data_IF_185252442180
#
_entry.id   IF_185252442180
#
_cell.length_a   1.000
_cell.length_b   1.000
_cell.length_c   1.000
_cell.angle_alpha   90.00
_cell.angle_beta   90.00
_cell.angle_gamma   90.00
#
_symmetry.space_group_name_H-M   'P 1'
#
loop_
_entity.id
_entity.type
_entity.pdbx_description
1 polymer ?
#
# COMPACT_ATOMS: atom_id res chain seq x y z
N UNK A 1 5.09 14.72 -21.50
CA UNK A 1 4.44 14.04 -20.34
C UNK A 1 2.70 14.26 -20.42
N UNK A 2 1.89 14.23 -20.60
CA UNK A 2 0.23 14.47 -20.75
C UNK A 2 -0.01 14.71 -19.70
N UNK A 3 -0.30 16.01 -20.03
CA UNK A 3 -0.74 17.10 -18.06
C UNK A 3 -2.54 16.57 -18.47
N UNK A 4 -3.03 16.08 -19.39
CA UNK A 4 -4.25 15.92 -19.78
C UNK A 4 -4.84 14.44 -18.94
N UNK A 5 -3.60 13.74 -18.92
CA UNK A 5 -3.71 12.27 -18.45
C UNK A 5 -4.25 12.64 -16.81
N UNK A 6 -2.92 13.15 -16.22
CA UNK A 6 -2.67 13.98 -14.63
C UNK A 6 -4.16 14.42 -14.22
N UNK A 7 -4.64 15.46 -15.23
CA UNK A 7 -6.05 16.18 -14.75
C UNK A 7 -6.72 15.56 -14.94
N UNK A 8 -7.26 14.19 -16.10
CA UNK A 8 -8.27 13.11 -16.36
C UNK A 8 -8.47 12.48 -14.96
N UNK A 9 -6.72 11.36 -14.21
CA UNK A 9 -6.95 11.00 -13.47
C UNK A 9 -7.55 11.83 -11.38
N UNK A 10 -7.03 13.07 -11.63
CA UNK A 10 -7.74 13.93 -10.39
C UNK A 10 -8.74 14.19 -10.75
N UNK A 11 -9.53 14.58 -11.94
CA UNK A 11 -11.25 14.59 -11.65
C UNK A 11 -11.71 13.59 -11.55
N UNK A 12 -11.51 12.37 -12.02
CA UNK A 12 -11.97 10.94 -11.89
C UNK A 12 -11.78 10.54 -10.29
N UNK A 13 -10.79 10.68 -9.80
CA UNK A 13 -10.75 10.44 -8.09
C UNK A 13 -11.65 11.52 -7.26
N UNK A 14 -11.72 12.80 -7.59
CA UNK A 14 -12.49 13.64 -7.03
C UNK A 14 -14.23 13.38 -7.59
N UNK A 15 -14.28 13.06 -8.54
CA UNK A 15 -15.98 12.44 -8.83
C UNK A 15 -16.26 11.40 -7.94
N UNK A 16 -15.36 10.22 -7.70
CA UNK A 16 -15.80 9.25 -7.29
C UNK A 16 -15.84 9.54 -5.40
N UNK A 17 -14.92 10.22 -4.96
CA UNK A 17 -14.98 10.90 -3.66
C UNK A 17 -16.50 11.69 -3.37
N UNK A 18 -16.93 12.36 -4.30
CA UNK A 18 -17.95 13.01 -4.49
C UNK A 18 -19.60 11.89 -4.73
N UNK A 19 -19.53 11.17 -4.71
CA UNK A 19 -20.34 10.09 -5.19
C UNK A 19 -20.66 9.36 -4.03
N UNK A 20 -19.32 9.42 -3.23
CA UNK A 20 -19.68 8.18 -2.07
C UNK A 20 -19.97 9.30 -0.71
N UNK A 21 -20.14 10.94 -1.18
CA UNK A 21 -20.53 11.67 -0.35
C UNK A 21 -19.45 11.75 0.81
N UNK A 22 -17.92 12.34 0.03
CA UNK A 22 -16.78 12.56 0.91
C UNK A 22 -16.07 13.29 -0.31
N UNK A 23 -16.16 14.65 -0.02
CA UNK A 23 -15.78 15.60 -1.90
C UNK A 23 -14.42 16.12 -1.15
N UNK A 24 -13.79 16.04 -1.42
CA UNK A 24 -12.37 16.19 -1.34
C UNK A 24 -11.47 16.78 -2.33
N UNK A 25 -10.94 17.75 -2.64
CA UNK A 25 -9.82 17.99 -3.96
C UNK A 25 -8.84 17.02 -3.96
N UNK A 26 -8.20 17.24 -4.79
CA UNK A 26 -6.91 16.16 -5.09
C UNK A 26 -6.11 16.84 -5.66
N UNK A 27 -4.63 16.69 -4.98
CA UNK A 27 -3.46 17.47 -6.15
C UNK A 27 -2.63 16.29 -6.14
N UNK A 28 -1.69 16.50 -7.32
CA UNK A 28 -1.26 15.53 -8.20
C UNK A 28 -0.16 15.70 -8.25
N UNK A 29 1.20 15.29 -7.53
CA UNK A 29 2.96 15.48 -7.86
C UNK A 29 3.15 14.27 -8.55
N UNK A 30 4.57 14.96 -9.54
CA UNK A 30 5.21 13.96 -9.81
C UNK A 30 6.26 13.36 -8.80
N UNK A 31 6.22 11.99 -8.53
CA UNK A 31 7.41 11.23 -7.99
C UNK A 31 8.05 10.71 -9.74
N UNK A 32 8.95 9.94 -8.75
CA UNK A 32 10.14 9.04 -9.43
C UNK A 32 9.60 8.11 -10.35
N UNK A 33 8.64 7.45 -9.72
CA UNK A 33 7.98 5.89 -9.99
C UNK A 33 6.46 5.99 -10.64
N UNK A 34 6.17 7.24 -10.21
CA UNK A 34 4.50 7.81 -10.11
C UNK A 34 3.72 9.00 -9.98
N UNK A 35 3.17 8.99 -10.44
CA UNK A 35 1.78 10.13 -10.03
C UNK A 35 1.05 10.38 -8.78
N UNK A 36 1.35 10.85 -7.78
CA UNK A 36 0.82 10.99 -6.29
C UNK A 36 -0.72 11.73 -6.49
N UNK A 37 -1.72 10.99 -6.46
CA UNK A 37 -3.23 11.83 -6.32
C UNK A 37 -3.46 11.82 -4.58
N UNK A 38 -2.97 12.95 -4.00
CA UNK A 38 -3.08 13.22 -2.55
C UNK A 38 -4.72 13.91 -2.28
N UNK A 39 -5.42 13.35 -1.64
CA UNK A 39 -6.78 14.03 -1.43
C UNK A 39 -6.36 14.48 -0.10
N UNK A 40 -7.06 15.53 -0.55
CA UNK A 40 -7.26 16.76 0.62
C UNK A 40 -8.15 16.32 1.60
N UNK A 41 -7.99 15.72 2.48
CA UNK A 41 -9.33 15.49 4.03
C UNK A 41 -9.13 16.58 4.78
N UNK A 42 -8.90 17.53 4.67
CA UNK A 42 -8.74 18.93 5.70
C UNK A 42 -9.88 18.85 6.80
N UNK A 43 -10.97 18.48 5.86
CA UNK A 43 -12.56 18.53 6.31
C UNK A 43 -13.22 17.14 6.67
N UNK A 44 -12.06 16.33 6.78
CA UNK A 44 -12.75 14.46 7.17
C UNK A 44 -12.84 14.67 8.68
N UNK A 45 -13.76 14.27 8.85
CA UNK A 45 -13.87 13.64 10.20
C UNK A 45 -12.70 12.27 10.47
N UNK A 46 -12.04 11.94 11.75
CA UNK A 46 -11.27 10.23 11.92
C UNK A 46 -12.24 9.40 11.40
N UNK A 47 -13.41 9.29 11.37
CA UNK A 47 -14.34 8.43 10.84
C UNK A 47 -14.33 8.45 8.94
N UNK A 48 -14.20 9.38 8.57
CA UNK A 48 -14.31 9.04 7.52
C UNK A 48 -12.72 8.78 6.55
N UNK A 49 -12.26 9.62 7.18
CA UNK A 49 -10.88 9.22 6.98
C UNK A 49 -10.08 7.28 7.52
N UNK A 50 -10.59 7.00 8.48
CA UNK A 50 -10.66 5.78 8.71
C UNK A 50 -11.92 5.27 7.60
N UNK A 51 -12.40 5.26 7.39
CA UNK A 51 -13.54 4.43 6.33
C UNK A 51 -13.11 4.83 4.89
N UNK A 52 -12.13 5.67 4.52
CA UNK A 52 -11.33 5.78 3.24
C UNK A 52 -10.07 4.56 3.06
N UNK A 53 -9.51 5.17 4.44
CA UNK A 53 -8.47 4.16 4.44
C UNK A 53 -8.56 2.42 4.64
N UNK A 54 -9.75 2.12 5.24
CA UNK A 54 -10.16 0.22 5.72
C UNK A 54 -9.15 0.62 6.98
N UNK A 55 -8.78 -1.17 6.92
CA UNK A 55 -8.33 -1.97 8.54
C UNK A 55 -6.85 -1.55 7.69
N UNK A 56 -6.28 -1.70 6.54
CA UNK A 56 -4.64 -1.81 6.13
C UNK A 56 -4.79 -1.05 4.64
N UNK A 57 -5.19 -0.06 4.98
CA UNK A 57 -5.14 0.87 3.50
C UNK A 57 -6.26 -0.11 2.33
N UNK A 58 -7.18 -0.62 2.40
CA UNK A 58 -7.50 -1.37 1.20
C UNK A 58 -8.52 -0.06 0.52
N UNK A 59 -9.27 0.70 1.25
CA UNK A 59 -10.36 1.61 0.66
C UNK A 59 -8.91 2.57 -0.46
N UNK A 60 -7.82 2.71 -0.13
CA UNK A 60 -6.91 3.45 -1.04
C UNK A 60 -6.31 3.04 -2.07
N UNK A 61 -6.12 1.43 -1.82
CA UNK A 61 -5.62 0.12 -2.58
C UNK A 61 -6.51 0.30 -3.98
N UNK A 62 -7.70 0.03 -3.17
CA UNK A 62 -8.87 -0.31 -3.91
C UNK A 62 -9.09 0.93 -5.00
N UNK A 63 -9.09 2.16 -4.47
CA UNK A 63 -8.79 3.22 -5.09
C UNK A 63 -7.80 3.52 -6.30
N UNK A 64 -6.93 3.48 -5.92
CA UNK A 64 -5.36 3.23 -6.72
C UNK A 64 -5.19 2.14 -7.62
N UNK A 65 -6.38 0.66 -7.42
CA UNK A 65 -6.83 -0.31 -8.70
C UNK A 65 -7.19 0.25 -9.78
N UNK A 66 -8.41 0.95 -9.13
CA UNK A 66 -9.30 1.47 -10.26
C UNK A 66 -8.48 2.33 -10.71
N UNK A 67 -8.02 3.78 -10.51
CA UNK A 67 -7.50 4.35 -11.50
C UNK A 67 -6.51 3.85 -12.44
N UNK A 68 -5.63 3.14 -12.07
CA UNK A 68 -4.39 2.86 -12.73
C UNK A 68 -5.09 1.28 -13.35
N UNK A 69 -6.07 1.00 -13.73
CA UNK A 69 -6.98 -0.03 -14.40
C UNK A 69 -7.74 1.23 -15.53
N UNK A 70 -8.79 2.05 -14.89
CA UNK A 70 -9.15 2.88 -15.94
C UNK A 70 -8.30 4.10 -16.94
N UNK A 71 -7.32 4.35 -16.44
CA UNK A 71 -6.49 5.45 -16.72
C UNK A 71 -5.61 4.46 -18.13
N UNK A 72 -4.98 3.38 -17.69
CA UNK A 72 -4.40 2.62 -18.84
C UNK A 72 -4.92 1.65 -19.93
N UNK A 73 -6.32 1.75 -19.54
CA UNK A 73 -7.18 0.99 -20.44
C UNK A 73 -6.87 0.90 -22.48
N UNK A 74 -6.70 0.34 -22.97
CA UNK A 74 -5.88 -0.05 -24.13
C UNK A 74 -4.67 0.50 -24.82
N UNK A 75 -3.50 1.09 -23.41
CA UNK A 75 -2.25 1.14 -23.41
C UNK A 75 -1.29 0.14 -23.55
N UNK A 76 -0.61 0.15 -24.42
CA UNK A 76 1.00 -0.72 -24.54
C UNK A 76 1.48 -0.33 -23.02
N UNK A 77 2.56 -0.98 -22.56
CA UNK A 77 3.13 -1.21 -21.41
C UNK A 77 4.23 -0.06 -21.42
N UNK A 78 4.67 0.71 -22.23
CA UNK A 78 5.51 1.93 -22.37
C UNK A 78 4.44 3.66 -22.02
N UNK A 79 3.38 3.13 -22.75
CA UNK A 79 2.66 4.38 -22.49
C UNK A 79 1.96 4.47 -21.10
N UNK A 80 1.86 2.95 -20.23
CA UNK A 80 1.37 3.09 -18.47
C UNK A 80 1.48 4.55 -17.82
N UNK A 81 1.03 4.71 -17.67
CA UNK A 81 1.03 5.95 -16.22
C UNK A 81 0.54 5.34 -14.86
N UNK A 82 1.31 5.22 -13.97
CA UNK A 82 1.42 4.44 -12.55
C UNK A 82 1.18 5.78 -11.90
N UNK A 83 -0.49 5.51 -11.37
CA UNK A 83 -0.58 6.26 -9.80
C UNK A 83 -0.58 5.78 -8.69
N UNK A 84 -0.82 6.22 -7.52
CA UNK A 84 -0.20 6.73 -6.25
C UNK A 84 -1.18 7.05 -5.49
N UNK A 85 -2.07 6.35 -4.64
CA UNK A 85 -3.50 7.87 -3.75
C UNK A 85 -3.16 7.45 -2.62
N UNK A 86 -2.97 8.31 -2.40
CA UNK A 86 -2.32 8.68 -0.77
C UNK A 86 -3.55 9.50 0.01
N UNK A 87 -3.88 9.80 1.43
CA UNK A 87 -4.45 10.37 2.36
C UNK A 87 -3.81 11.03 3.52
N UNK A 88 -3.40 12.46 3.79
CA UNK A 88 -3.11 12.70 5.08
C UNK A 88 -1.53 12.28 5.39
N UNK A 89 -0.85 11.95 4.75
CA UNK A 89 0.69 10.82 5.05
C UNK A 89 0.19 9.62 5.34
N UNK A 90 -0.73 8.97 5.07
CA UNK A 90 -1.22 7.48 4.88
C UNK A 90 0.02 6.17 5.20
N UNK A 91 0.57 6.44 3.55
CA UNK A 91 1.34 5.14 2.90
C UNK A 91 2.70 5.46 3.82
N UNK A 92 2.86 6.63 3.99
CA UNK A 92 4.13 6.70 4.68
C UNK A 92 4.38 6.46 5.87
N UNK A 93 3.41 6.69 6.53
CA UNK A 93 2.74 6.22 8.22
C UNK A 93 2.98 4.51 8.48
N UNK A 94 1.99 4.34 7.15
CA UNK A 94 1.96 2.41 7.18
C UNK A 94 3.01 1.86 7.13
N UNK A 95 4.16 2.42 5.97
CA UNK A 95 5.57 1.85 5.49
C UNK A 95 6.59 2.21 6.81
N UNK A 96 6.79 3.21 7.40
CA UNK A 96 6.72 2.92 9.01
C UNK A 96 6.64 1.92 9.76
N UNK A 97 5.61 1.85 9.90
CA UNK A 97 4.53 0.90 10.76
C UNK A 97 5.19 -0.72 10.40
N UNK A 98 5.09 -1.04 9.36
CA UNK A 98 5.22 -2.34 8.85
C UNK A 98 7.28 -2.74 8.55
N UNK A 99 8.18 -1.44 8.55
CA UNK A 99 9.55 -1.31 8.49
C UNK A 99 9.85 -1.89 9.94
N UNK A 100 8.77 -1.19 11.58
CA UNK A 100 9.25 -1.13 12.76
C UNK A 100 8.79 -3.09 13.41
N UNK A 101 7.53 -3.51 12.35
CA UNK A 101 7.31 -4.41 12.78
C UNK A 101 7.99 -5.74 12.18
N UNK A 102 8.49 -5.74 10.62
CA UNK A 102 9.76 -6.28 10.64
C UNK A 102 10.95 -6.37 11.01
N UNK A 103 11.13 -5.51 11.71
CA UNK A 103 12.44 -5.55 12.77
C UNK A 103 12.24 -6.11 13.77
N UNK A 104 11.36 -5.90 14.35
CA UNK A 104 10.91 -6.35 15.49
C UNK A 104 10.60 -7.83 15.60
N UNK A 105 9.75 -8.32 14.73
CA UNK A 105 9.62 -9.32 14.56
C UNK A 105 10.98 -10.23 14.10
N UNK A 106 11.85 -9.87 13.20
CA UNK A 106 13.16 -10.48 13.04
C UNK A 106 13.98 -10.44 14.59
N UNK A 107 14.18 -9.79 14.85
CA UNK A 107 14.51 -9.69 15.99
C UNK A 107 13.82 -10.46 17.53
N UNK A 108 12.66 -10.75 17.66
CA UNK A 108 12.11 -11.83 18.12
C UNK A 108 12.37 -13.09 17.34
N UNK A 109 12.32 -13.84 16.45
CA UNK A 109 13.02 -14.83 15.95
C UNK A 109 14.61 -15.34 16.16
N UNK A 110 15.68 -14.35 15.54
CA UNK A 110 16.68 -14.32 16.64
C UNK A 110 16.81 -14.47 17.98
N UNK A 111 16.17 -13.97 18.91
CA UNK A 111 16.70 -14.17 19.93
C UNK A 111 15.66 -15.94 20.76
N UNK A 112 14.59 -16.26 20.50
CA UNK A 112 14.02 -17.00 20.25
C UNK A 112 14.17 -18.64 19.68
N UNK A 113 14.70 -17.98 18.57
CA UNK A 113 14.54 -19.59 17.33
C UNK A 113 13.50 -19.96 17.26
N UNK A 114 12.24 -19.36 17.24
CA UNK A 114 11.18 -19.69 17.18
C UNK A 114 10.16 -19.01 15.71
N UNK A 115 9.90 -19.44 14.84
CA UNK A 115 9.24 -18.67 13.74
C UNK A 115 7.94 -17.99 14.20
N UNK A 116 8.01 -17.18 13.83
CA UNK A 116 6.37 -16.09 13.98
C UNK A 116 5.71 -15.91 13.10
N UNK A 117 4.50 -15.86 12.98
CA UNK A 117 3.15 -15.46 11.86
C UNK A 117 2.67 -14.18 12.46
N UNK A 118 2.54 -13.62 11.14
CA UNK A 118 1.92 -12.20 11.25
C UNK A 118 0.72 -12.62 10.29
N UNK A 119 -0.17 -11.91 10.66
CA UNK A 119 -1.79 -12.12 10.27
C UNK A 119 -2.38 -10.95 9.91
N UNK A 120 -3.19 -10.61 9.31
CA UNK A 120 -4.30 -9.39 9.22
C UNK A 120 -2.94 -8.77 8.26
N UNK A 121 -2.49 -8.86 7.42
CA UNK A 121 -1.35 -8.22 6.21
C UNK A 121 -2.08 -8.18 5.22
N UNK A 122 -2.39 -7.43 4.15
CA UNK A 122 -2.34 -7.18 3.32
C UNK A 122 -1.33 -8.07 2.00
N UNK A 123 -2.00 -8.73 0.72
CA UNK A 123 -0.95 -9.13 0.34
C UNK A 123 0.68 -8.02 -0.51
N UNK A 124 0.26 -6.88 -0.50
CA UNK A 124 1.15 -6.07 -0.78
C UNK A 124 2.06 -5.27 0.33
N UNK A 125 1.60 -5.72 1.47
CA UNK A 125 1.86 -5.05 3.16
C UNK A 125 2.99 -6.49 3.33
N UNK A 126 2.30 -8.20 2.86
CA UNK A 126 3.30 -9.25 2.78
C UNK A 126 4.44 -9.13 2.03
N UNK A 127 3.98 -8.65 0.63
CA UNK A 127 5.35 -9.24 -0.40
C UNK A 127 6.16 -7.33 0.78
N UNK A 128 6.11 -6.55 0.85
CA UNK A 128 6.80 -5.39 1.72
C UNK A 128 8.05 -5.54 2.85
N UNK A 129 7.20 -6.73 3.43
CA UNK A 129 7.91 -6.29 4.94
C UNK A 129 8.65 -8.39 4.33
N UNK A 130 8.75 -8.74 3.48
CA UNK A 130 9.16 -10.00 2.58
C UNK A 130 10.59 -9.09 1.96
N UNK A 131 10.30 -8.26 1.35
CA UNK A 131 11.21 -7.16 0.64
C UNK A 131 12.10 -6.85 1.58
N UNK A 132 11.78 -6.02 2.46
CA UNK A 132 12.61 -5.56 3.43
C UNK A 132 13.46 -6.98 4.63
N UNK A 133 13.36 -7.55 4.59
CA UNK A 133 14.15 -8.56 5.01
C UNK A 133 14.81 -10.17 4.11
N UNK A 134 14.85 -9.34 2.58
CA UNK A 134 15.21 -10.35 1.88
C UNK A 134 16.73 -10.45 1.94
N UNK A 135 17.16 -9.54 2.20
CA UNK A 135 19.00 -8.80 2.43
C UNK A 135 19.79 -9.82 3.33
N UNK A 136 18.45 -10.18 4.76
CA UNK A 136 18.76 -10.39 6.04
C UNK A 136 19.58 -12.19 5.78
N UNK A 137 20.84 -11.66 5.79
CA UNK A 137 21.29 -13.61 5.97
C UNK A 137 20.81 -14.69 6.77
N UNK A 138 20.13 -14.08 7.88
CA UNK A 138 19.80 -14.93 8.94
C UNK A 138 18.48 -15.20 9.09
N UNK A 139 17.52 -14.75 8.65
CA UNK A 139 16.29 -14.65 8.04
C UNK A 139 15.90 -15.22 6.96
N UNK A 140 14.35 -16.00 6.68
CA UNK A 140 13.86 -16.24 5.75
C UNK A 140 12.50 -16.21 6.15
N UNK A 141 11.89 -15.57 4.96
CA UNK A 141 10.43 -14.93 4.92
C UNK A 141 9.61 -15.79 4.06
N UNK A 142 8.32 -16.45 4.24
CA UNK A 142 7.44 -16.85 3.28
C UNK A 142 5.94 -17.16 4.18
N UNK A 143 4.91 -17.05 2.80
CA UNK A 143 3.63 -16.96 2.90
C UNK A 143 3.16 -18.10 3.25
N UNK A 144 2.34 -18.25 4.48
CA UNK A 144 1.45 -19.91 4.84
C UNK A 144 0.12 -19.92 4.44
N UNK A 145 -0.97 -20.30 4.23
CA UNK A 145 -2.13 -20.61 3.72
C UNK A 145 -2.64 -19.95 2.93
N UNK A 146 -4.02 -19.68 2.70
CA UNK A 146 -4.92 -19.03 1.39
C UNK A 146 -5.80 -17.86 2.17
N UNK A 147 -5.90 -16.79 1.12
CA UNK A 147 -6.58 -16.01 1.71
C UNK A 147 -8.05 -16.22 1.79
N UNK A 148 -8.68 -15.65 3.03
CA UNK A 148 -8.47 -14.34 3.59
C UNK A 148 -7.48 -14.57 4.68
N UNK A 149 -7.16 -16.07 5.30
CA UNK A 149 -6.17 -16.10 6.18
C UNK A 149 -4.84 -16.53 6.48
N UNK A 150 -3.95 -16.11 4.56
CA UNK A 150 -3.26 -16.14 4.48
C UNK A 150 -2.06 -14.98 5.95
N UNK A 151 -1.20 -15.41 5.80
CA UNK A 151 0.04 -14.91 6.96
C UNK A 151 1.15 -14.97 6.11
N UNK A 152 2.00 -14.13 7.16
CA UNK A 152 3.57 -13.61 6.91
C UNK A 152 3.96 -14.77 8.23
N UNK A 153 5.51 -15.62 7.29
CA UNK A 153 5.99 -16.30 8.34
C UNK A 153 7.63 -15.92 8.30
N UNK A 154 8.08 -15.85 9.45
CA UNK A 154 9.43 -15.10 9.54
C UNK A 154 10.10 -16.34 10.23
N UNK A 155 11.11 -16.92 9.79
CA UNK A 155 12.17 -17.89 10.71
C UNK A 155 13.72 -17.29 10.48
N UNK A 156 14.46 -18.16 11.58
CA UNK A 156 15.34 -18.45 11.23
C UNK A 156 15.95 -19.25 9.67
N UNK A 157 16.98 -18.83 9.09
CA UNK A 157 17.88 -19.94 8.10
C UNK A 157 18.17 -20.63 8.75
N UNK A 158 17.76 -22.45 8.48
CA UNK A 158 18.52 -23.39 8.99
C UNK A 158 19.64 -23.48 7.77
N UNK A 159 21.09 -23.05 8.59
CA UNK A 159 22.15 -24.07 7.73
C UNK A 159 22.05 -25.30 7.81
N UNK A 160 21.85 -25.74 6.85
CA UNK A 160 22.55 -27.41 7.22
C UNK A 160 23.49 -27.83 6.84
#
# INVERSE_FOLDING_TARGET
MDNQQIESAQTWLEQLLKLANLPASVTATAEPDSYWLTINAENYTPEQVAALTGASGDGLDGMQYLINTLQNIGKDEEHRTAYTVELNGYRSRRYRELQALAENAANQVRQTGVELEIKSLSSVERRLIHSLLQDSEDIETYSRGQDPDRRLVIKTKSYA
#
